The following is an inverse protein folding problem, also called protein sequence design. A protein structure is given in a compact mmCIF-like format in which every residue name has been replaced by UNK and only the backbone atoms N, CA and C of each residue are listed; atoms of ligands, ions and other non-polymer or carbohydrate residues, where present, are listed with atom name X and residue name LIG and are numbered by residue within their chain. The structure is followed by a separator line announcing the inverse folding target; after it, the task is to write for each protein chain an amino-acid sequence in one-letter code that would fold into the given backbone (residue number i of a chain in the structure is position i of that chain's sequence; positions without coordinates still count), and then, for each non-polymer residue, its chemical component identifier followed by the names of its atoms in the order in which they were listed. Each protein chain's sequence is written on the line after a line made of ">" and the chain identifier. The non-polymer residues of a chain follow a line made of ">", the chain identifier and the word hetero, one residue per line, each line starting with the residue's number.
data_IF_479301067636
#
_entry.id   IF_479301067636
#
_cell.length_a   1.000
_cell.length_b   1.000
_cell.length_c   1.000
_cell.angle_alpha   90.00
_cell.angle_beta   90.00
_cell.angle_gamma   90.00
#
_symmetry.space_group_name_H-M   'P 1'
#
loop_
_entity.id
_entity.type
_entity.pdbx_description
1 polymer ?
#
# COMPACT_ATOMS: atom_id res chain seq x y z
N UNK A 1 -32.67 -2.37 2.64
CA UNK A 1 -31.05 -2.50 2.38
C UNK A 1 -31.06 -1.02 1.49
N UNK A 2 -30.07 -0.59 2.33
CA UNK A 2 -29.46 0.96 1.93
C UNK A 2 -28.88 0.63 0.38
N UNK A 3 -29.14 1.39 -0.94
CA UNK A 3 -28.53 1.51 -2.35
C UNK A 3 -27.16 1.79 -1.69
N UNK A 4 -26.13 0.95 -2.44
CA UNK A 4 -24.96 0.81 -3.27
C UNK A 4 -24.71 1.94 -4.11
N UNK A 5 -24.36 3.20 -3.65
CA UNK A 5 -24.12 3.87 -5.36
C UNK A 5 -23.05 3.38 -5.87
N UNK A 6 -22.84 2.93 -6.89
CA UNK A 6 -22.12 2.56 -7.86
C UNK A 6 -20.97 4.17 -8.63
N UNK A 7 -21.70 5.13 -8.10
CA UNK A 7 -21.45 6.19 -8.45
C UNK A 7 -21.29 7.08 -7.48
N UNK A 8 -19.79 7.46 -6.93
CA UNK A 8 -19.57 8.26 -6.08
C UNK A 8 -18.08 7.89 -5.93
N UNK A 9 -17.01 8.52 -6.82
CA UNK A 9 -15.58 9.02 -7.01
C UNK A 9 -14.92 9.49 -5.39
N UNK A 10 -14.55 8.90 -4.50
CA UNK A 10 -14.10 9.71 -2.91
C UNK A 10 -13.08 10.86 -3.87
N UNK A 11 -13.16 11.02 -5.12
CA UNK A 11 -12.43 12.05 -5.98
C UNK A 11 -12.72 13.56 -6.55
N UNK A 12 -14.21 13.02 -6.21
CA UNK A 12 -14.62 14.28 -6.55
C UNK A 12 -14.83 15.88 -5.55
N UNK A 13 -14.06 16.15 -5.08
CA UNK A 13 -14.11 17.45 -4.45
C UNK A 13 -12.87 17.90 -4.22
N UNK A 14 -11.63 17.33 -4.18
CA UNK A 14 -10.57 17.80 -3.43
C UNK A 14 -8.82 17.61 -4.51
N UNK A 15 -9.28 17.56 -5.24
CA UNK A 15 -7.49 17.19 -6.71
C UNK A 15 -7.15 16.42 -6.11
N UNK A 16 -8.03 14.98 -5.81
CA UNK A 16 -6.94 14.02 -4.74
C UNK A 16 -6.73 12.81 -6.60
N UNK A 17 -5.53 12.64 -7.38
CA UNK A 17 -5.24 12.28 -8.20
C UNK A 17 -4.85 11.04 -8.02
N UNK A 18 -5.14 9.82 -8.75
CA UNK A 18 -4.70 8.48 -8.79
C UNK A 18 -3.44 8.28 -8.15
N UNK A 19 -2.35 9.03 -8.84
CA UNK A 19 -1.08 9.27 -8.52
C UNK A 19 -0.91 9.25 -7.19
N UNK A 20 -1.49 10.45 -6.54
CA UNK A 20 -1.75 10.52 -4.93
C UNK A 20 -2.15 9.73 -4.04
N UNK A 21 -3.24 8.86 -4.63
CA UNK A 21 -3.93 7.69 -3.99
C UNK A 21 -2.85 6.31 -3.81
N UNK A 22 -2.25 6.03 -4.89
CA UNK A 22 -1.45 5.40 -5.30
C UNK A 22 -0.32 5.74 -4.22
N UNK A 23 0.10 6.75 -3.70
CA UNK A 23 1.31 6.68 -3.35
C UNK A 23 1.29 6.71 -1.90
N UNK A 24 -0.23 7.39 -1.18
CA UNK A 24 -0.45 6.84 -0.02
C UNK A 24 -1.03 5.82 0.03
N UNK A 25 -1.80 5.07 -0.43
CA UNK A 25 -1.75 3.19 -0.60
C UNK A 25 -0.75 2.90 -0.28
N UNK A 26 0.70 3.22 -1.25
CA UNK A 26 1.84 2.51 -0.99
C UNK A 26 2.66 2.81 0.17
N UNK A 27 2.72 3.96 0.33
CA UNK A 27 3.32 4.53 1.13
C UNK A 27 3.66 3.70 3.07
N UNK A 28 3.05 3.08 3.23
CA UNK A 28 2.83 2.58 4.57
C UNK A 28 3.74 1.28 3.99
N UNK A 29 3.42 0.34 3.49
CA UNK A 29 4.00 -0.65 3.23
C UNK A 29 5.86 -1.29 2.23
N UNK A 30 6.12 0.32 1.66
CA UNK A 30 7.23 1.00 1.55
C UNK A 30 8.21 1.41 2.46
N UNK A 31 7.53 2.03 3.72
CA UNK A 31 8.50 2.49 4.40
C UNK A 31 8.34 1.53 5.42
N UNK A 32 7.78 0.94 5.54
CA UNK A 32 8.07 -0.67 6.19
C UNK A 32 9.14 -1.60 5.89
N UNK A 33 9.13 -1.77 5.08
CA UNK A 33 10.19 -2.58 4.36
C UNK A 33 11.62 -1.62 4.03
N UNK A 34 11.67 -0.61 3.61
CA UNK A 34 12.66 0.36 3.75
C UNK A 34 13.50 0.01 5.28
N UNK A 35 12.25 0.71 6.03
CA UNK A 35 12.81 0.21 8.19
C UNK A 35 13.11 -0.71 7.90
N UNK A 36 12.66 -1.99 7.90
CA UNK A 36 13.19 -3.59 7.96
C UNK A 36 14.68 -3.98 7.46
N UNK A 37 14.80 -3.38 6.50
CA UNK A 37 16.07 -3.09 5.46
C UNK A 37 17.01 -2.25 6.00
N UNK A 38 16.97 -1.33 6.49
CA UNK A 38 18.06 -0.33 7.22
C UNK A 38 18.09 -1.20 8.92
N UNK A 39 17.23 -1.65 9.83
CA UNK A 39 17.34 -2.31 10.51
C UNK A 39 18.08 -3.96 10.83
N UNK A 40 18.54 -4.64 9.58
CA UNK A 40 18.48 -5.46 9.32
C UNK A 40 20.24 -5.01 8.72
N UNK A 41 20.56 -4.26 8.40
CA UNK A 41 22.03 -3.82 7.72
C UNK A 41 22.58 -3.06 8.54
N UNK A 42 21.90 -2.36 10.04
CA UNK A 42 22.78 -1.88 10.87
C UNK A 42 22.67 -2.58 12.40
N UNK A 43 22.21 -4.13 12.36
CA UNK A 43 21.74 -5.06 12.94
C UNK A 43 21.60 -3.99 14.41
N UNK A 44 20.83 -3.02 14.37
CA UNK A 44 20.47 -2.36 15.48
C UNK A 44 18.42 -2.56 15.09
N UNK A 45 18.06 -3.17 16.16
CA UNK A 45 16.33 -3.07 16.50
C UNK A 45 15.70 -1.90 16.92
N UNK A 46 15.43 -0.82 16.31
CA UNK A 46 14.50 0.17 16.65
C UNK A 46 12.71 -0.36 17.09
N UNK A 47 13.16 -1.14 17.94
CA UNK A 47 11.65 -1.43 18.57
C UNK A 47 11.00 -0.18 19.76
N UNK A 48 10.23 0.20 19.13
CA UNK A 48 9.02 1.25 20.07
C UNK A 48 8.50 0.33 20.66
N UNK A 49 8.57 -0.34 22.07
CA UNK A 49 7.61 -1.16 23.29
C UNK A 49 7.43 -2.44 22.43
N UNK A 50 6.82 -3.15 22.94
CA UNK A 50 6.85 -4.30 22.89
C UNK A 50 4.71 -4.09 21.65
N UNK A 51 4.04 -3.24 22.30
CA UNK A 51 3.27 -3.07 21.41
C UNK A 51 3.16 -2.14 20.14
N UNK A 52 4.46 -1.48 19.79
CA UNK A 52 4.41 -1.04 18.32
C UNK A 52 5.50 -1.97 17.55
N UNK A 53 5.34 -2.98 18.05
CA UNK A 53 6.19 -4.00 16.84
C UNK A 53 5.17 -4.00 15.47
N UNK A 54 5.42 -2.80 14.86
CA UNK A 54 4.91 -2.78 13.61
C UNK A 54 5.55 -4.05 12.74
N UNK A 55 6.98 -4.61 13.30
CA UNK A 55 7.58 -5.58 12.49
C UNK A 55 7.04 -7.05 13.23
N UNK A 56 5.83 -7.25 13.58
CA UNK A 56 5.35 -8.42 14.21
C UNK A 56 4.95 -9.44 12.70
N UNK A 57 5.06 -10.32 12.75
CA UNK A 57 4.95 -11.42 11.61
C UNK A 57 3.63 -10.89 11.13
N UNK A 58 2.20 -11.13 11.84
CA UNK A 58 1.23 -10.68 11.40
C UNK A 58 1.00 -9.60 10.38
N UNK A 59 1.48 -8.60 10.66
CA UNK A 59 1.52 -7.63 9.67
C UNK A 59 2.26 -7.04 8.77
N UNK A 60 3.87 -8.24 8.55
CA UNK A 60 4.74 -8.46 7.32
C UNK A 60 3.60 -9.37 6.66
N UNK A 61 3.07 -10.42 7.13
CA UNK A 61 1.97 -10.91 5.92
C UNK A 61 0.38 -10.47 5.71
N UNK A 62 0.64 -9.59 6.07
CA UNK A 62 -0.88 -8.34 5.61
C UNK A 62 -0.23 -7.51 4.57
N UNK A 63 0.76 -6.93 4.84
CA UNK A 63 1.53 -6.13 3.90
C UNK A 63 2.00 -6.57 2.82
N UNK A 64 2.27 -8.11 2.74
CA UNK A 64 2.62 -8.67 1.31
C UNK A 64 1.68 -9.40 0.89
N UNK A 65 -0.01 -9.57 1.47
CA UNK A 65 -0.89 -9.71 1.09
C UNK A 65 -1.36 -8.83 0.08
N UNK A 66 -1.62 -7.39 0.88
CA UNK A 66 -2.26 -6.54 0.61
C UNK A 66 -1.20 -5.93 -0.71
N UNK A 67 -0.05 -6.45 -0.90
CA UNK A 67 1.51 -5.82 -1.97
C UNK A 67 0.61 -6.72 -3.63
N UNK A 68 0.46 -7.68 -2.73
CA UNK A 68 -0.17 -9.03 -4.32
C UNK A 68 -1.59 -8.56 -4.89
N UNK A 69 -2.44 -8.39 -3.84
CA UNK A 69 -3.95 -7.69 -4.23
C UNK A 69 -3.97 -6.16 -5.32
N UNK A 70 -3.13 -5.32 -4.60
CA UNK A 70 -2.71 -4.14 -5.32
C UNK A 70 -2.70 -4.52 -6.35
N UNK A 71 -0.99 -4.95 -6.34
CA UNK A 71 -0.75 -5.47 -7.66
C UNK A 71 -1.52 -5.95 -8.77
N UNK A 72 -2.34 -7.10 -8.22
CA UNK A 72 -3.48 -7.57 -9.15
C UNK A 72 -4.33 -6.50 -9.54
N UNK A 73 -4.78 -5.96 -8.99
CA UNK A 73 -5.73 -5.02 -9.26
C UNK A 73 -4.81 -3.56 -10.25
N UNK A 74 -4.12 -3.44 -9.98
CA UNK A 74 -3.23 -2.50 -10.90
C UNK A 74 -3.45 -3.11 -12.43
N UNK A 75 -2.67 -4.25 -12.51
CA UNK A 75 -2.46 -4.96 -13.69
C UNK A 75 -3.99 -5.10 -14.03
N UNK A 76 -4.86 -5.66 -13.43
CA UNK A 76 -6.65 -5.76 -13.87
C UNK A 76 -7.10 -4.74 -14.59
N UNK A 77 -7.19 -3.87 -13.97
CA UNK A 77 -7.81 -2.66 -13.96
C UNK A 77 -6.99 -0.96 -14.54
N UNK A 78 -5.83 -1.69 -15.09
CA UNK A 78 -5.40 -0.61 -15.78
C UNK A 78 -5.51 -0.97 -16.98
N UNK A 79 -5.95 0.22 -17.84
CA UNK A 79 -6.60 0.73 -18.98
C UNK A 79 -4.90 0.92 -20.10
N UNK A 80 -4.08 1.04 -19.46
CA UNK A 80 -2.71 1.14 -19.81
C UNK A 80 -2.40 -0.35 -20.29
N UNK A 81 -2.46 -0.26 -22.29
CA UNK A 81 -2.14 -1.34 -23.11
C UNK A 81 -0.80 -0.66 -23.17
N UNK A 82 0.36 -1.66 -22.86
CA UNK A 82 2.20 -0.86 -23.58
C UNK A 82 1.83 -0.73 -25.08
N UNK A 83 1.88 0.43 -25.39
CA UNK A 83 2.45 0.82 -27.41
C UNK A 83 3.56 -0.41 -27.20
N UNK A 84 3.44 -1.49 -28.68
CA UNK A 84 3.97 -2.34 -28.99
C UNK A 84 5.09 -1.24 -29.67
N UNK A 85 6.45 -2.09 -28.95
CA UNK A 85 7.77 -1.94 -29.69
C UNK A 85 7.59 -2.21 -30.89
#
# INVERSE_FOLDING_TARGET
>A
MRSLKNTGCLSRGSGYNEVMQTCLTLSAPVTSEYNHARQDFTELAYTTSPQHKDSTEMRIKRDVSDREKMQTKIITCSSYTADPL
#
